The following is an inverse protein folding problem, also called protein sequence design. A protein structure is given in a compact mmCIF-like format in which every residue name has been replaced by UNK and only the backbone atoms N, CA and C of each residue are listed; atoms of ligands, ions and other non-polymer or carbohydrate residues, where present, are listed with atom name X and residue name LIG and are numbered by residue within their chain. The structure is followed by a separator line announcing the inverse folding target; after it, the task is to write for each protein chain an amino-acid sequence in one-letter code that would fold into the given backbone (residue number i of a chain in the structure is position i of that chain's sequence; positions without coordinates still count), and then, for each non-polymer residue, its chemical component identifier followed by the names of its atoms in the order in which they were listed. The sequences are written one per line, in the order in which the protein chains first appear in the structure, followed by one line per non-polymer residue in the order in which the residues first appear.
data_IF_604922981694
#
_entry.id   IF_604922981694
#
_cell.length_a   1.000
_cell.length_b   1.000
_cell.length_c   1.000
_cell.angle_alpha   90.00
_cell.angle_beta   90.00
_cell.angle_gamma   90.00
#
_symmetry.space_group_name_H-M   'P 1'
#
loop_
_entity.id
_entity.type
_entity.pdbx_description
1 polymer ?
#
# COMPACT_ATOMS: atom_id res chain seq x y z
N UNK A 1 -8.21 -6.70 -2.91
CA UNK A 1 -8.40 -5.07 -4.15
C UNK A 1 -7.00 -4.48 -3.81
N UNK A 2 -6.13 -4.10 -4.45
CA UNK A 2 -5.34 -3.00 -4.19
C UNK A 2 -5.57 -1.80 -4.63
N UNK A 3 -5.50 -1.08 -3.82
CA UNK A 3 -5.25 0.57 -3.84
C UNK A 3 -3.90 1.38 -3.95
N UNK A 4 -3.31 1.80 -5.60
CA UNK A 4 -2.10 2.44 -5.77
C UNK A 4 -2.34 4.13 -6.03
N UNK A 5 -1.07 4.42 -6.55
CA UNK A 5 -0.93 6.08 -6.18
C UNK A 5 -0.19 6.35 -6.20
N UNK A 6 0.21 8.06 -6.25
CA UNK A 6 1.76 8.50 -5.07
C UNK A 6 1.40 8.79 -4.01
N UNK A 7 2.45 9.26 -3.23
CA UNK A 7 2.23 9.66 -1.68
C UNK A 7 1.00 10.89 -1.74
N UNK A 8 -0.23 10.22 -0.61
CA UNK A 8 -1.24 11.57 -0.55
C UNK A 8 -1.65 11.55 -1.58
N UNK A 9 -2.32 10.08 -2.00
CA UNK A 9 -3.29 10.52 -3.50
C UNK A 9 -4.68 10.53 -2.96
N UNK A 10 -4.60 9.80 -1.50
CA UNK A 10 -6.21 9.84 -1.14
C UNK A 10 -6.45 8.20 -0.77
N UNK A 11 -5.04 7.27 -1.14
CA UNK A 11 -5.70 5.68 -1.27
C UNK A 11 -6.52 5.28 0.27
N UNK A 12 -5.33 5.56 1.07
CA UNK A 12 -5.63 5.21 2.59
C UNK A 12 -7.38 5.60 2.80
N UNK A 13 -8.09 6.57 2.83
CA UNK A 13 -9.52 7.64 2.75
C UNK A 13 -10.36 6.21 2.11
N UNK A 14 -9.87 6.08 0.39
CA UNK A 14 -10.52 5.65 -0.39
C UNK A 14 -10.66 4.13 0.56
N UNK A 15 -9.75 3.26 0.36
CA UNK A 15 -9.83 2.19 1.19
C UNK A 15 -10.84 2.03 2.47
N UNK A 16 -10.66 2.96 3.17
CA UNK A 16 -11.33 3.29 4.70
C UNK A 16 -13.30 3.23 4.09
N UNK A 17 -13.29 3.86 3.14
CA UNK A 17 -14.62 4.33 3.13
C UNK A 17 -15.42 2.76 2.20
N UNK A 18 -14.56 2.50 1.03
CA UNK A 18 -14.77 1.23 0.30
C UNK A 18 -15.41 -0.15 1.33
N UNK A 19 -14.22 -0.03 2.16
CA UNK A 19 -14.22 -0.90 3.82
C UNK A 19 -15.58 -0.87 4.32
N UNK A 20 -16.16 0.11 4.68
CA UNK A 20 -17.56 0.68 5.28
C UNK A 20 -18.50 0.50 4.06
N UNK A 21 -18.68 0.78 2.76
CA UNK A 21 -19.86 0.43 1.66
C UNK A 21 -19.78 -0.94 1.43
N UNK A 22 -18.35 -1.67 1.49
CA UNK A 22 -18.48 -3.04 1.26
C UNK A 22 -18.68 -3.98 2.64
N UNK A 23 -18.44 -3.57 3.61
CA UNK A 23 -19.08 -4.52 5.20
C UNK A 23 -20.49 -4.87 5.02
N UNK A 24 -20.60 -6.06 5.55
CA UNK A 24 -21.99 -6.08 5.37
C UNK A 24 -23.13 -5.14 6.61
N UNK A 25 -24.18 -4.65 5.93
CA UNK A 25 -25.04 -3.73 6.90
C UNK A 25 -26.27 -5.16 7.05
N UNK A 26 -25.80 -5.96 8.01
CA UNK A 26 -27.20 -6.70 8.10
C UNK A 26 -27.69 -5.58 9.62
N UNK A 27 -29.00 -5.54 8.83
CA UNK A 27 -30.36 -4.07 9.26
C UNK A 27 -31.61 -5.39 9.86
N UNK A 28 -31.20 -6.70 9.75
CA UNK A 28 -32.37 -6.49 10.37
C UNK A 28 -32.27 -7.76 11.78
N UNK A 29 -32.99 -7.04 12.57
CA UNK A 29 -33.02 -8.01 13.94
C UNK A 29 -33.08 -9.17 14.09
N UNK A 30 -32.70 -10.06 13.84
CA UNK A 30 -32.99 -11.80 14.15
C UNK A 30 -32.70 -12.11 14.87
N UNK A 31 -33.24 -12.05 16.29
CA UNK A 31 -33.07 -12.91 17.25
C UNK A 31 -32.32 -14.34 17.14
N UNK A 32 -30.94 -14.58 17.78
CA UNK A 32 -30.32 -15.25 18.43
C UNK A 32 -29.14 -15.94 17.40
N UNK A 33 -27.91 -15.34 18.60
CA UNK A 33 -26.88 -15.83 18.20
C UNK A 33 -25.68 -16.20 17.03
N UNK A 34 -25.36 -15.39 17.07
CA UNK A 34 -23.39 -15.92 16.53
C UNK A 34 -22.81 -16.22 15.08
N UNK A 35 -23.96 -15.22 13.93
CA UNK A 35 -22.95 -14.78 12.71
C UNK A 35 -22.17 -13.62 12.84
N UNK A 36 -20.73 -13.69 13.51
CA UNK A 36 -20.10 -12.39 13.10
C UNK A 36 -19.90 -12.18 12.11
N UNK A 37 -20.21 -11.01 11.33
CA UNK A 37 -20.15 -10.46 10.20
C UNK A 37 -19.04 -10.19 9.53
N UNK A 38 -18.60 -10.92 8.32
CA UNK A 38 -17.26 -11.23 7.73
C UNK A 38 -16.78 -9.56 7.70
N UNK A 39 -15.96 -9.35 8.46
CA UNK A 39 -15.25 -7.55 8.60
C UNK A 39 -14.41 -7.71 6.92
N UNK A 40 -14.42 -6.54 5.99
CA UNK A 40 -13.41 -6.21 5.21
C UNK A 40 -12.32 -5.97 6.25
N UNK A 41 -11.00 -6.41 5.87
CA UNK A 41 -9.51 -5.84 6.32
C UNK A 41 -9.15 -5.03 5.33
N UNK A 42 -8.38 -3.74 5.80
CA UNK A 42 -7.73 -3.40 5.30
C UNK A 42 -6.53 -3.34 5.98
N UNK A 43 -5.45 -3.29 4.63
CA UNK A 43 -3.61 -3.27 5.12
C UNK A 43 -2.79 -2.25 4.54
N UNK A 44 -2.43 -1.55 5.36
CA UNK A 44 -1.60 -0.20 4.70
C UNK A 44 -0.24 -0.46 4.50
N UNK A 45 0.34 -0.94 3.31
CA UNK A 45 1.78 -0.38 2.68
C UNK A 45 2.84 0.10 3.67
N UNK A 46 2.15 1.42 4.32
CA UNK A 46 3.31 1.82 5.51
C UNK A 46 3.53 1.24 6.73
N UNK A 47 2.44 -0.08 7.03
CA UNK A 47 2.90 -0.48 8.20
C UNK A 47 4.11 -1.25 8.07
N UNK A 48 4.27 -2.00 6.53
CA UNK A 48 5.89 -2.78 6.22
C UNK A 48 6.87 -1.94 6.10
N UNK A 49 6.92 -0.91 6.11
CA UNK A 49 8.39 0.20 6.18
C UNK A 49 9.54 -0.67 6.92
N UNK A 50 10.19 -0.85 6.47
CA UNK A 50 12.02 -1.16 6.95
C UNK A 50 12.30 -0.02 7.71
N UNK A 51 13.35 -0.16 8.79
CA UNK A 51 14.29 0.67 9.24
C UNK A 51 15.03 1.36 8.46
N UNK A 52 14.99 2.70 8.87
CA UNK A 52 16.28 3.65 8.07
C UNK A 52 17.24 3.30 7.64
N UNK A 53 17.75 2.58 8.99
CA UNK A 53 19.30 2.29 8.57
C UNK A 53 19.98 1.55 7.53
N UNK A 54 18.43 0.43 6.98
CA UNK A 54 18.12 -0.47 5.70
C UNK A 54 18.13 0.04 4.51
N UNK A 55 17.93 1.24 4.56
CA UNK A 55 17.55 2.07 3.36
C UNK A 55 18.45 2.46 2.77
N UNK A 56 18.31 2.62 0.51
CA UNK A 56 19.82 3.24 0.36
C UNK A 56 19.29 4.79 0.46
N UNK A 57 20.95 5.09 0.15
CA UNK A 57 20.57 6.68 0.33
C UNK A 57 20.53 7.14 -0.89
N UNK A 58 19.66 8.44 -0.98
CA UNK A 58 19.20 9.41 -1.99
C UNK A 58 20.14 10.70 -1.66
N UNK A 59 20.67 10.95 -2.46
CA UNK A 59 21.43 12.71 -2.55
C UNK A 59 20.77 13.45 -3.66
N UNK A 60 19.71 14.57 -2.97
CA UNK A 60 18.82 15.66 -3.48
C UNK A 60 19.30 17.05 -3.26
N UNK A 61 18.79 18.25 -4.16
CA UNK A 61 19.29 19.70 -3.78
C UNK A 61 17.94 20.37 -3.06
N UNK A 62 18.54 20.87 -1.87
CA UNK A 62 17.60 21.53 -1.20
C UNK A 62 17.69 23.02 -1.08
N UNK A 63 16.85 23.96 -0.76
CA UNK A 63 16.95 25.47 -1.19
C UNK A 63 16.97 25.79 0.56
N UNK A 64 17.10 26.91 0.88
CA UNK A 64 17.41 27.95 2.32
C UNK A 64 15.73 27.86 2.11
N UNK A 65 14.63 27.74 1.91
CA UNK A 65 13.56 27.63 2.74
C UNK A 65 13.41 25.68 3.23
N UNK A 66 14.43 24.95 2.85
CA UNK A 66 14.01 24.04 3.72
C UNK A 66 15.15 23.57 4.54
N UNK A 67 16.14 24.32 5.62
CA UNK A 67 17.04 24.38 6.31
C UNK A 67 16.04 24.06 7.43
N UNK A 68 14.98 24.28 7.85
CA UNK A 68 14.36 24.20 9.05
C UNK A 68 14.13 22.10 8.88
N UNK A 69 13.37 22.09 8.06
CA UNK A 69 14.11 20.02 7.78
C UNK A 69 14.93 19.93 8.19
N UNK A 70 16.18 20.31 7.42
CA UNK A 70 17.64 19.62 7.21
C UNK A 70 18.10 19.82 9.13
N UNK A 71 18.05 20.89 9.92
CA UNK A 71 18.26 21.11 10.89
C UNK A 71 17.73 20.12 11.92
N UNK A 72 16.32 20.25 11.84
CA UNK A 72 15.66 18.94 12.96
C UNK A 72 15.98 17.62 12.26
N UNK A 73 16.52 16.90 11.02
CA UNK A 73 16.86 15.90 10.55
C UNK A 73 18.00 15.51 11.27
N UNK A 74 19.10 16.33 10.90
CA UNK A 74 20.03 16.24 12.10
C UNK A 74 20.46 16.26 13.19
N UNK A 75 19.39 16.77 13.91
CA UNK A 75 18.80 17.24 15.26
C UNK A 75 18.66 15.62 16.33
N UNK A 76 17.98 15.26 15.09
CA UNK A 76 17.56 13.69 15.77
C UNK A 76 18.10 12.66 14.80
N UNK A 77 19.03 12.93 14.04
CA UNK A 77 20.29 11.44 13.84
C UNK A 77 20.94 11.37 14.81
N UNK A 78 20.36 10.34 15.45
CA UNK A 78 21.34 9.23 16.49
C UNK A 78 22.18 8.90 15.44
N UNK A 79 21.81 8.00 14.74
CA UNK A 79 22.79 6.89 14.15
C UNK A 79 23.28 7.47 12.70
N UNK A 80 23.25 9.10 12.52
CA UNK A 80 24.30 9.59 11.58
C UNK A 80 24.10 9.65 10.17
N UNK A 81 22.92 9.02 9.73
CA UNK A 81 22.21 8.72 8.70
C UNK A 81 22.11 9.93 7.34
N UNK A 82 22.04 11.23 7.91
CA UNK A 82 22.09 12.33 7.09
C UNK A 82 23.14 13.46 6.78
N UNK A 83 24.01 13.51 5.88
CA UNK A 83 24.75 14.61 4.97
C UNK A 83 24.42 15.86 4.65
N UNK A 84 24.91 16.81 4.80
CA UNK A 84 24.60 17.95 4.67
C UNK A 84 25.65 18.90 4.08
N UNK A 85 25.94 19.02 2.92
CA UNK A 85 26.74 20.01 2.19
C UNK A 85 26.38 21.28 1.72
N UNK A 86 26.92 22.23 1.96
CA UNK A 86 26.92 23.28 1.47
C UNK A 86 27.94 23.63 0.09
N UNK A 87 27.10 24.46 -1.06
CA UNK A 87 27.97 25.32 -2.12
C UNK A 87 27.63 26.04 -2.17
N UNK A 88 28.78 26.95 -1.51
CA UNK A 88 28.56 28.81 -1.20
C UNK A 88 29.77 29.34 -1.96
N UNK A 89 29.46 29.79 -2.97
CA UNK A 89 30.18 31.26 -3.52
C UNK A 89 29.89 32.27 -2.95
N UNK A 90 31.12 33.52 -2.84
CA UNK A 90 30.12 34.49 -2.14
C UNK A 90 29.36 34.87 -3.19
N UNK A 91 28.10 35.90 -3.16
CA UNK A 91 27.32 36.42 -3.52
C UNK A 91 25.97 35.44 -3.90
N UNK A 92 25.86 34.12 -4.27
CA UNK A 92 24.49 33.69 -4.45
C UNK A 92 23.85 32.46 -3.00
N UNK A 93 22.44 32.82 -3.20
CA UNK A 93 21.98 31.69 -2.00
C UNK A 93 22.56 30.65 -2.18
N UNK A 94 22.89 30.20 -0.90
CA UNK A 94 23.59 28.89 -0.42
C UNK A 94 22.57 27.65 -1.10
N UNK A 95 23.27 26.78 -2.21
CA UNK A 95 22.64 25.54 -2.46
C UNK A 95 23.05 24.21 -1.26
N UNK A 96 22.07 23.25 -0.97
CA UNK A 96 22.34 22.42 0.29
C UNK A 96 22.00 21.27 -0.28
N UNK A 97 23.07 20.47 -0.70
CA UNK A 97 23.57 18.73 -1.43
C UNK A 97 22.90 18.10 0.14
N UNK A 98 22.26 17.33 0.23
CA UNK A 98 21.42 16.88 1.45
C UNK A 98 21.25 14.86 0.89
N UNK A 99 22.38 14.35 1.74
CA UNK A 99 22.40 12.65 1.67
C UNK A 99 21.51 12.27 2.58
N UNK A 100 20.60 11.26 2.46
CA UNK A 100 19.75 10.03 3.39
C UNK A 100 18.66 9.05 2.83
N UNK A 101 18.54 8.58 3.56
CA UNK A 101 17.74 7.32 3.42
C UNK A 101 16.32 7.63 2.32
N UNK A 102 16.03 6.44 1.54
CA UNK A 102 15.22 6.94 0.41
C UNK A 102 13.95 6.12 0.98
N UNK A 103 13.39 7.04 1.62
CA UNK A 103 11.75 6.32 2.17
C UNK A 103 10.99 5.92 1.28
N UNK A 104 11.10 6.86 -0.63
CA UNK A 104 9.79 6.19 -1.75
C UNK A 104 10.58 5.75 -2.54
N UNK A 105 11.18 4.42 -2.02
CA UNK A 105 11.59 2.98 -3.10
C UNK A 105 11.26 2.04 -2.42
N UNK A 106 11.75 1.14 -3.50
CA UNK A 106 10.99 -0.58 -2.97
C UNK A 106 11.66 -1.12 -1.98
N UNK A 107 12.91 -0.91 -2.08
CA UNK A 107 13.94 -1.40 -1.27
C UNK A 107 13.66 -0.73 0.35
N UNK A 108 12.36 0.29 0.68
CA UNK A 108 11.70 0.63 2.14
C UNK A 108 10.39 0.00 2.45
N UNK A 109 10.08 -0.96 1.20
CA UNK A 109 8.87 -2.20 2.17
C UNK A 109 9.23 -3.34 2.26
N UNK A 110 8.67 -3.78 3.46
CA UNK A 110 9.15 -5.60 3.60
C UNK A 110 7.89 -5.81 2.75
N UNK A 111 7.96 -6.39 1.52
CA UNK A 111 7.08 -7.03 0.68
C UNK A 111 7.13 -8.36 1.33
N UNK A 112 7.68 -9.04 1.87
CA UNK A 112 7.74 -10.76 2.52
C UNK A 112 6.98 -10.67 3.39
N UNK A 113 7.09 -9.83 4.17
CA UNK A 113 6.05 -9.34 5.33
C UNK A 113 4.51 -8.90 5.05
N UNK A 114 4.44 -8.32 3.50
CA UNK A 114 3.02 -7.77 3.66
C UNK A 114 2.62 -9.07 2.94
N UNK A 115 3.42 -9.67 1.85
CA UNK A 115 2.53 -11.42 1.29
C UNK A 115 2.00 -12.30 2.45
N UNK A 116 2.78 -11.82 3.57
CA UNK A 116 2.52 -13.17 4.89
C UNK A 116 1.31 -12.38 5.06
N UNK A 117 1.18 -11.38 4.93
CA UNK A 117 -0.15 -10.77 6.14
C UNK A 117 -1.41 -11.35 5.21
N UNK A 118 -1.45 -10.83 3.65
CA UNK A 118 -1.75 -11.13 3.00
C UNK A 118 -2.27 -12.84 3.04
N UNK A 119 -1.27 -13.87 3.09
CA UNK A 119 -1.81 -15.16 3.06
C UNK A 119 -2.31 -15.48 4.35
N UNK A 120 -1.83 -14.92 5.38
CA UNK A 120 -2.59 -15.35 6.92
C UNK A 120 -4.28 -15.07 6.25
N UNK A 121 -4.25 -13.40 5.93
CA UNK A 121 -5.83 -13.23 5.79
C UNK A 121 -6.72 -14.00 5.08
N UNK A 122 -6.02 -14.18 4.09
CA UNK A 122 -6.63 -15.69 3.23
C UNK A 122 -6.65 -16.39 3.92
N UNK A 123 -6.20 -16.78 4.58
CA UNK A 123 -6.17 -18.78 5.48
C UNK A 123 -6.74 -18.33 6.68
N UNK A 124 -6.95 -17.33 7.52
CA UNK A 124 -7.56 -17.42 8.91
C UNK A 124 -8.72 -16.28 8.95
N UNK A 125 -9.00 -15.35 7.92
CA UNK A 125 -9.74 -14.75 7.96
C UNK A 125 -9.68 -13.11 8.56
N UNK A 126 -8.52 -13.17 9.41
CA UNK A 126 -8.04 -12.26 10.48
C UNK A 126 -6.82 -11.70 9.78
N UNK A 127 -6.54 -10.21 10.31
CA UNK A 127 -4.94 -9.73 10.43
C UNK A 127 -3.95 -10.08 11.71
N UNK A 128 -3.19 -11.20 11.38
CA UNK A 128 -2.38 -11.08 12.12
C UNK A 128 -1.58 -9.39 12.88
N UNK A 129 -1.26 -9.46 14.17
CA UNK A 129 -0.94 -8.05 14.79
C UNK A 129 0.60 -7.86 14.18
N UNK A 130 0.74 -6.94 12.83
CA UNK A 130 1.11 -6.78 12.84
C UNK A 130 0.96 -4.85 12.82
N UNK A 131 1.67 -5.04 14.53
CA UNK A 131 1.34 -3.20 15.60
C UNK A 131 2.01 -2.46 14.76
N UNK A 132 1.05 -1.58 13.52
CA UNK A 132 1.68 -0.55 12.92
C UNK A 132 0.61 0.50 12.07
N UNK A 133 -0.69 0.19 12.55
CA UNK A 133 -1.82 0.83 12.54
C UNK A 133 -1.46 2.79 12.46
N UNK A 134 -1.36 3.58 11.43
CA UNK A 134 -2.14 4.46 10.84
C UNK A 134 -3.07 4.42 10.54
N UNK A 135 -3.86 5.01 11.64
CA UNK A 135 -5.18 4.76 11.13
C UNK A 135 -5.32 5.94 10.61
N UNK A 136 -6.56 5.94 9.15
CA UNK A 136 -6.81 7.09 8.41
C UNK A 136 -7.72 8.23 9.71
N UNK A 137 -7.15 9.11 10.18
CA UNK A 137 -7.93 9.56 11.71
C UNK A 137 -8.82 10.81 10.73
N UNK A 138 -9.45 10.35 9.71
CA UNK A 138 -10.20 11.41 8.83
C UNK A 138 -11.82 11.05 9.89
N UNK A 139 -12.72 12.16 9.97
CA UNK A 139 -13.85 11.43 10.31
C UNK A 139 -14.54 11.20 9.40
N UNK A 140 -15.47 10.26 9.53
CA UNK A 140 -15.89 9.42 8.35
C UNK A 140 -17.74 10.22 8.24
N UNK A 141 -18.13 10.91 9.40
CA UNK A 141 -19.51 11.50 9.18
C UNK A 141 -20.02 12.57 8.39
N UNK A 142 -18.58 13.03 7.56
CA UNK A 142 -19.04 13.81 6.21
C UNK A 142 -18.91 12.89 5.14
N UNK A 143 -18.76 11.67 4.93
CA UNK A 143 -19.07 11.03 4.06
C UNK A 143 -20.18 10.26 4.26
N UNK A 144 -21.46 10.15 5.24
CA UNK A 144 -22.37 9.35 5.76
C UNK A 144 -23.18 8.93 4.17
N UNK A 145 -23.88 10.46 3.79
CA UNK A 145 -24.12 10.60 2.70
C UNK A 145 -24.04 9.49 1.41
N UNK A 146 -22.37 9.80 0.94
CA UNK A 146 -22.26 8.90 0.15
C UNK A 146 -22.22 7.34 0.50
N UNK A 147 -21.39 7.19 1.90
CA UNK A 147 -21.60 5.59 2.27
C UNK A 147 -23.13 5.09 1.87
N UNK A 148 -23.53 5.42 2.07
CA UNK A 148 -25.36 5.00 2.21
C UNK A 148 -25.95 4.95 0.51
N UNK A 149 -25.73 6.22 0.06
CA UNK A 149 -26.06 5.90 -1.30
C UNK A 149 -25.26 4.58 -2.44
N UNK A 150 -24.02 4.22 -1.97
CA UNK A 150 -23.09 3.58 -2.26
C UNK A 150 -23.46 1.72 -1.74
N UNK A 151 -23.90 1.87 -0.43
CA UNK A 151 -24.26 0.73 -0.31
C UNK A 151 -25.75 0.06 -0.72
N UNK A 152 -26.33 1.35 -1.20
CA UNK A 152 -27.67 1.20 -1.73
C UNK A 152 -27.90 0.27 -3.28
N UNK A 153 -26.28 1.47 -3.91
CA UNK A 153 -25.83 1.14 -5.26
C UNK A 153 -25.34 -0.48 -5.32
N UNK A 154 -24.55 -1.32 -4.18
CA UNK A 154 -23.89 -2.27 -3.95
C UNK A 154 -25.29 -3.88 -4.14
N UNK A 155 -26.14 -2.58 -3.07
CA UNK A 155 -27.56 -3.93 -2.62
C UNK A 155 -28.23 -4.18 -4.11
N UNK A 156 -28.89 -3.24 -4.93
CA UNK A 156 -29.28 -3.28 -5.79
C UNK A 156 -28.71 -4.06 -6.74
N UNK A 157 -27.33 -3.75 -7.20
CA UNK A 157 -26.76 -5.01 -8.07
C UNK A 157 -26.53 -6.21 -6.93
N UNK A 158 -25.84 -6.33 -6.47
CA UNK A 158 -26.52 -7.64 -5.34
C UNK A 158 -27.59 -8.75 -5.66
N UNK A 159 -29.00 -7.65 -5.35
CA UNK A 159 -30.39 -8.42 -5.91
C UNK A 159 -30.36 -8.74 -7.29
N UNK A 160 -30.00 -7.57 -7.84
CA UNK A 160 -30.00 -8.16 -9.40
C UNK A 160 -29.25 -9.57 -9.71
N UNK A 161 -27.78 -9.35 -9.37
CA UNK A 161 -27.08 -11.09 -9.98
C UNK A 161 -27.84 -11.83 -9.02
N UNK A 162 -28.61 -11.89 -7.74
CA UNK A 162 -29.20 -13.06 -6.97
C UNK A 162 -30.19 -13.55 -7.98
N UNK A 163 -30.92 -12.56 -8.81
CA UNK A 163 -31.84 -12.78 -9.92
C UNK A 163 -31.29 -13.45 -11.26
N UNK A 164 -30.51 -13.14 -11.75
CA UNK A 164 -30.05 -13.59 -13.00
C UNK A 164 -29.26 -14.92 -12.78
N UNK A 165 -28.67 -15.01 -11.44
CA UNK A 165 -28.30 -16.72 -10.81
C UNK A 165 -29.37 -17.34 -10.45
N UNK A 166 -30.61 -16.53 -10.51
CA UNK A 166 -31.95 -17.89 -9.84
C UNK A 166 -32.76 -18.49 -11.14
N UNK A 167 -32.32 -17.38 -12.43
CA UNK A 167 -32.90 -17.52 -13.33
C UNK A 167 -32.18 -18.39 -14.38
N UNK A 168 -30.54 -18.27 -14.73
CA UNK A 168 -29.74 -19.37 -15.32
C UNK A 168 -30.00 -20.87 -14.31
N UNK A 169 -30.26 -20.70 -13.36
CA UNK A 169 -30.70 -22.16 -12.68
C UNK A 169 -31.65 -23.33 -13.26
N UNK A 170 -32.25 -22.88 -14.33
CA UNK A 170 -33.33 -24.05 -15.01
C UNK A 170 -32.40 -25.30 -15.60
N UNK A 171 -31.29 -25.04 -15.13
CA UNK A 171 -30.28 -26.14 -15.44
C UNK A 171 -30.21 -27.31 -14.22
N UNK A 172 -30.65 -27.04 -12.83
CA UNK A 172 -30.49 -28.60 -11.95
C UNK A 172 -29.45 -28.33 -11.23
N UNK A 173 -28.12 -27.32 -11.24
CA UNK A 173 -27.11 -27.78 -10.28
C UNK A 173 -27.51 -26.08 -9.05
N UNK A 174 -27.33 -25.81 -8.15
CA UNK A 174 -27.27 -24.97 -7.45
C UNK A 174 -25.73 -24.18 -7.42
N UNK A 175 -25.52 -23.35 -7.90
CA UNK A 175 -24.23 -22.45 -7.21
C UNK A 175 -24.72 -21.29 -6.61
N UNK A 176 -24.57 -21.06 -5.21
CA UNK A 176 -25.47 -19.99 -4.36
C UNK A 176 -24.81 -18.53 -4.89
N UNK A 177 -25.37 -17.06 -4.32
CA UNK A 177 -24.76 -15.73 -4.76
C UNK A 177 -23.95 -15.72 -3.57
N UNK A 178 -23.00 -14.46 -3.55
CA UNK A 178 -22.57 -13.86 -2.14
C UNK A 178 -23.08 -13.33 -1.39
N UNK A 179 -24.19 -13.08 -1.14
CA UNK A 179 -24.40 -12.12 0.25
C UNK A 179 -25.65 -12.38 1.00
N UNK A 180 -26.10 -13.41 0.24
CA UNK A 180 -27.73 -13.96 0.69
C UNK A 180 -27.56 -15.33 1.29
N UNK A 181 -27.03 -15.68 2.65
CA UNK A 181 -27.60 -16.81 3.09
C UNK A 181 -28.15 -17.11 4.55
N UNK A 182 -29.62 -16.96 4.08
CA UNK A 182 -30.54 -16.91 5.87
C UNK A 182 -30.91 -18.55 5.92
N UNK A 183 -30.08 -19.32 6.67
CA UNK A 183 -29.61 -20.92 6.34
C UNK A 183 -31.06 -21.92 7.20
N UNK A 184 -31.86 -22.01 6.04
CA UNK A 184 -32.82 -23.23 5.77
C UNK A 184 -32.67 -23.57 4.46
N UNK A 185 -32.15 -25.17 4.52
CA UNK A 185 -32.75 -25.78 3.60
C UNK A 185 -33.94 -26.67 4.19
N UNK A 186 -35.31 -26.42 3.42
CA UNK A 186 -36.30 -27.80 3.85
C UNK A 186 -35.68 -29.09 3.12
N UNK A 187 -35.49 -29.42 4.20
CA UNK A 187 -35.41 -31.42 4.18
C UNK A 187 -34.37 -31.72 4.54
N UNK A 188 -33.21 -31.66 5.14
CA UNK A 188 -31.74 -32.45 5.29
C UNK A 188 -31.38 -32.37 6.80
N UNK A 189 -31.39 -33.66 7.61
CA UNK A 189 -31.59 -34.28 8.60
C UNK A 189 -30.00 -34.05 9.25
N UNK A 190 -29.03 -33.96 8.93
CA UNK A 190 -27.91 -33.86 9.18
C UNK A 190 -27.26 -32.48 8.79
N UNK A 191 -26.95 -31.72 10.25
CA UNK A 191 -26.40 -30.43 10.51
C UNK A 191 -24.99 -30.18 10.01
N UNK A 192 -24.71 -30.27 9.02
CA UNK A 192 -23.54 -29.55 8.88
C UNK A 192 -23.58 -28.45 7.90
N UNK A 193 -24.30 -27.48 8.57
CA UNK A 193 -24.36 -26.02 7.90
C UNK A 193 -23.44 -25.61 6.65
N UNK A 194 -23.37 -25.51 5.00
CA UNK A 194 -22.94 -25.12 4.49
C UNK A 194 -21.98 -23.80 4.86
N UNK A 195 -21.18 -23.18 4.42
CA UNK A 195 -20.37 -21.71 4.74
C UNK A 195 -21.03 -21.03 3.87
N UNK A 196 -21.34 -19.55 4.56
CA UNK A 196 -22.04 -18.25 3.75
C UNK A 196 -20.98 -18.06 2.74
N UNK A 197 -21.65 -17.87 1.24
CA UNK A 197 -20.70 -17.33 0.58
C UNK A 197 -20.57 -15.71 0.20
N UNK A 198 -20.35 -15.08 1.53
CA UNK A 198 -20.21 -14.09 2.14
C UNK A 198 -18.65 -13.88 0.96
N UNK A 199 -18.27 -12.73 0.09
CA UNK A 199 -17.32 -12.34 -0.45
C UNK A 199 -16.44 -10.96 0.53
N UNK A 200 -15.58 -11.68 0.97
CA UNK A 200 -14.64 -11.11 2.14
C UNK A 200 -13.69 -10.17 1.25
N UNK A 201 -13.72 -8.98 1.39
CA UNK A 201 -12.98 -7.85 0.75
C UNK A 201 -11.90 -7.75 1.64
N UNK A 202 -10.22 -8.27 1.10
CA UNK A 202 -9.17 -7.05 1.98
C UNK A 202 -8.51 -6.16 0.70
N UNK A 203 -8.68 -5.07 1.27
CA UNK A 203 -7.81 -3.90 0.64
C UNK A 203 -6.62 -3.84 1.14
N UNK A 204 -5.27 -3.83 0.38
CA UNK A 204 -4.13 -3.56 0.33
C UNK A 204 -3.90 -1.88 -0.61
N UNK A 205 -3.61 -1.38 0.66
CA UNK A 205 -2.99 0.67 0.13
C UNK A 205 -1.45 0.79 0.29
N UNK A 206 -1.17 1.33 -1.02
CA UNK A 206 0.34 1.13 -0.78
C UNK A 206 0.87 2.25 -2.33
N UNK A 207 1.78 2.78 -2.31
CA UNK A 207 2.45 3.69 -3.49
C UNK A 207 2.90 2.57 -4.18
N UNK A 208 3.81 1.69 -4.04
CA UNK A 208 4.57 0.94 -4.86
C UNK A 208 3.69 -0.29 -5.36
N UNK A 209 2.79 -0.86 -4.49
CA UNK A 209 1.65 -1.85 -5.15
C UNK A 209 2.34 -2.58 -6.38
N UNK A 210 1.70 -1.48 -7.27
CA UNK A 210 1.60 -1.66 -8.93
C UNK A 210 3.23 -1.27 -10.09
N UNK A 211 4.09 -1.20 -9.01
CA UNK A 211 4.89 -0.68 -9.87
C UNK A 211 5.48 -1.74 -10.25
N UNK A 212 6.27 -1.76 -11.28
CA UNK A 212 6.85 -2.98 -12.46
C UNK A 212 8.19 -3.54 -11.54
N UNK A 213 8.76 -5.08 -11.85
CA UNK A 213 9.96 -5.18 -10.99
C UNK A 213 10.97 -4.94 -12.41
N UNK A 214 11.79 -4.80 -12.15
CA UNK A 214 13.04 -4.69 -13.34
C UNK A 214 13.61 -5.76 -13.21
N UNK A 215 13.42 -6.86 -12.78
CA UNK A 215 14.28 -8.33 -13.01
C UNK A 215 13.22 -9.48 -12.70
N UNK A 216 12.88 -10.41 -13.59
CA UNK A 216 11.89 -11.80 -13.27
C UNK A 216 12.28 -12.90 -13.50
N UNK A 217 12.26 -13.54 -12.96
CA UNK A 217 12.83 -15.39 -13.12
C UNK A 217 11.18 -15.92 -12.65
N UNK A 218 10.89 -16.12 -13.94
CA UNK A 218 9.07 -16.48 -14.23
C UNK A 218 8.61 -18.26 -13.83
N UNK A 219 10.12 -18.62 -13.50
CA UNK A 219 9.99 -20.21 -13.26
C UNK A 219 10.09 -20.10 -11.46
N UNK A 220 10.23 -19.60 -10.67
CA UNK A 220 10.46 -19.87 -8.97
C UNK A 220 9.26 -19.54 -8.62
N UNK A 221 8.56 -20.99 -7.96
CA UNK A 221 7.77 -20.86 -7.06
C UNK A 221 8.34 -19.80 -5.42
N UNK A 222 7.38 -18.99 -5.74
CA UNK A 222 7.04 -18.26 -4.47
C UNK A 222 6.65 -19.18 -3.07
N UNK A 223 7.56 -19.64 -2.28
CA UNK A 223 7.11 -19.86 -0.89
C UNK A 223 7.26 -18.41 0.50
N UNK A 224 6.39 -18.37 0.85
CA UNK A 224 6.62 -17.58 1.83
C UNK A 224 7.55 -17.69 3.29
N UNK A 225 7.22 -19.02 3.49
CA UNK A 225 7.96 -19.39 4.85
C UNK A 225 9.26 -19.49 3.94
N UNK A 226 9.92 -20.00 2.80
CA UNK A 226 11.27 -19.63 2.61
C UNK A 226 11.84 -18.59 2.87
N UNK A 227 11.34 -17.52 2.34
CA UNK A 227 11.63 -15.94 2.01
C UNK A 227 11.70 -15.57 3.00
N UNK A 228 10.65 -15.61 3.99
CA UNK A 228 10.49 -14.92 5.23
C UNK A 228 11.90 -15.31 6.20
N UNK A 229 12.20 -16.64 6.10
CA UNK A 229 13.52 -17.14 6.90
C UNK A 229 14.85 -16.83 6.40
N UNK A 230 15.00 -16.54 4.63
CA UNK A 230 16.23 -15.53 4.11
C UNK A 230 15.82 -14.11 4.68
N UNK A 231 15.01 -13.46 4.79
CA UNK A 231 14.73 -12.32 5.33
C UNK A 231 15.62 -11.72 6.66
N UNK A 232 14.91 -13.28 7.59
CA UNK A 232 15.41 -13.06 9.29
C UNK A 232 17.09 -13.21 9.29
N UNK A 233 17.60 -14.41 8.15
CA UNK A 233 18.80 -14.67 8.26
C UNK A 233 19.55 -13.31 7.53
N UNK A 234 19.27 -12.85 6.74
CA UNK A 234 19.68 -11.72 5.86
C UNK A 234 19.80 -10.16 7.15
N UNK A 235 18.79 -10.11 7.82
CA UNK A 235 18.69 -9.04 8.27
C UNK A 235 19.70 -9.35 9.75
N UNK A 236 19.72 -10.47 10.33
CA UNK A 236 20.46 -11.06 11.69
C UNK A 236 22.25 -10.52 11.19
N UNK A 237 22.36 -10.98 9.68
CA UNK A 237 24.12 -10.92 9.57
C UNK A 237 24.26 -8.97 8.90
N UNK A 238 23.30 -8.59 8.41
CA UNK A 238 23.07 -7.59 8.36
C UNK A 238 23.68 -6.44 9.67
N UNK A 239 22.97 -6.74 10.63
CA UNK A 239 23.06 -6.17 12.03
C UNK A 239 24.78 -6.66 12.99
N UNK A 240 24.63 -7.70 12.43
CA UNK A 240 26.24 -8.25 12.84
C UNK A 240 27.41 -7.53 12.29
N UNK A 241 27.41 -7.36 10.99
CA UNK A 241 28.33 -6.57 10.00
C UNK A 241 28.18 -5.03 10.83
N UNK A 242 27.23 -4.48 10.79
CA UNK A 242 27.42 -3.17 11.15
C UNK A 242 27.90 -3.12 12.65
N UNK A 243 27.60 -4.03 13.82
CA UNK A 243 28.45 -3.91 14.87
C UNK A 243 29.06 -3.92 14.75
N UNK A 244 30.01 -4.31 14.23
CA UNK A 244 31.48 -4.89 13.70
C UNK A 244 32.11 -3.69 13.18
N UNK A 245 31.32 -3.28 12.04
CA UNK A 245 31.88 -1.70 11.55
C UNK A 245 32.14 -0.56 12.30
N UNK A 246 31.13 -0.25 13.70
CA UNK A 246 31.12 0.41 14.91
C UNK A 246 31.98 0.58 15.44
N UNK A 247 32.66 -0.87 16.20
CA UNK A 247 33.59 -1.61 16.69
C UNK A 247 34.67 -1.52 16.02
N UNK A 248 35.29 -1.28 14.64
CA UNK A 248 36.44 -1.30 14.21
C UNK A 248 36.75 0.30 13.71
N UNK A 249 35.34 1.14 14.33
CA UNK A 249 35.89 2.76 14.28
C UNK A 249 36.55 3.15 12.93
N UNK A 250 36.33 2.34 11.92
CA UNK A 250 37.15 3.23 10.30
C UNK A 250 36.25 2.29 9.52
N UNK A 251 36.18 2.59 8.68
CA UNK A 251 35.73 2.05 7.23
C UNK A 251 36.12 0.91 6.67
N UNK A 252 36.23 -0.14 6.74
CA UNK A 252 36.40 -1.55 6.39
C UNK A 252 35.83 -1.99 5.71
N UNK A 253 36.69 -2.15 3.56
CA UNK A 253 36.03 -2.22 2.57
C UNK A 253 35.40 -3.51 2.51
N UNK A 254 36.74 -4.76 3.46
CA UNK A 254 36.52 -6.05 3.53
C UNK A 254 34.43 -6.26 4.09
N UNK A 255 34.52 -5.67 5.03
CA UNK A 255 32.92 -6.05 5.97
C UNK A 255 31.76 -5.02 5.19
N UNK A 256 32.60 -4.14 4.53
CA UNK A 256 31.12 -2.93 3.22
C UNK A 256 30.89 -4.00 2.34
N UNK A 257 32.18 -4.97 1.61
CA UNK A 257 31.79 -5.31 0.45
C UNK A 257 31.13 -6.54 0.90
N UNK A 258 30.95 -7.44 2.14
CA UNK A 258 30.56 -8.30 2.56
C UNK A 258 28.90 -7.83 2.70
N UNK A 259 28.90 -7.05 3.52
CA UNK A 259 27.64 -6.33 3.90
C UNK A 259 26.55 -5.76 2.37
N UNK A 260 27.26 -5.53 1.44
CA UNK A 260 26.42 -4.84 -0.11
C UNK A 260 26.07 -6.14 -0.71
N UNK A 261 26.74 -7.19 -0.89
CA UNK A 261 25.84 -9.08 -0.84
C UNK A 261 25.09 -9.16 -0.23
N UNK A 262 24.94 -9.13 0.68
CA UNK A 262 24.18 -9.53 1.82
C UNK A 262 22.66 -8.47 1.65
N UNK A 263 22.97 -7.49 1.48
CA UNK A 263 21.86 -6.10 1.09
C UNK A 263 21.41 -6.27 0.10
N UNK A 264 22.33 -6.89 -1.36
CA UNK A 264 21.54 -7.63 -2.60
C UNK A 264 20.82 -8.66 -2.73
N UNK A 265 21.38 -9.62 -1.98
CA UNK A 265 20.29 -10.29 -1.52
C UNK A 265 18.73 -11.03 -0.97
N UNK A 266 19.04 -9.92 0.30
CA UNK A 266 17.68 -9.77 0.77
C UNK A 266 17.08 -8.35 -0.19
N UNK A 267 17.62 -7.83 -1.04
CA UNK A 267 16.74 -7.02 -2.05
C UNK A 267 15.98 -7.98 -3.32
N UNK A 268 17.24 -8.94 -3.86
CA UNK A 268 16.26 -9.91 -4.55
C UNK A 268 15.39 -10.92 -3.89
N UNK A 269 15.55 -11.26 -3.11
CA UNK A 269 14.49 -11.75 -1.95
C UNK A 269 13.01 -11.20 -1.99
N UNK A 270 13.22 -9.78 -1.48
CA UNK A 270 12.10 -8.49 -1.46
C UNK A 270 11.17 -8.29 -3.07
N UNK A 271 12.19 -8.45 -3.95
CA UNK A 271 11.39 -8.21 -5.12
C UNK A 271 10.73 -9.36 -5.63
N UNK A 272 11.18 -10.34 -5.30
CA UNK A 272 10.64 -11.67 -5.85
C UNK A 272 9.28 -11.72 -4.67
N UNK A 273 8.91 -11.18 -3.87
CA UNK A 273 7.73 -11.23 -3.10
C UNK A 273 6.78 -10.39 -3.73
N UNK A 274 7.28 -8.81 -4.06
CA UNK A 274 6.70 -7.65 -4.67
C UNK A 274 6.00 -8.21 -6.15
N UNK A 275 6.93 -9.29 -6.88
CA UNK A 275 6.22 -9.87 -7.42
C UNK A 275 4.64 -10.80 -7.57
N UNK A 276 5.03 -12.04 -6.57
CA UNK A 276 4.28 -12.39 -6.41
C UNK A 276 2.95 -11.72 -5.14
N UNK A 277 3.32 -10.47 -4.47
CA UNK A 277 2.14 -9.82 -4.22
C UNK A 277 1.23 -9.39 -5.43
N UNK A 278 1.22 -8.78 -6.72
CA UNK A 278 0.94 -8.27 -7.62
C UNK A 278 0.18 -9.52 -8.30
N UNK A 279 0.57 -10.52 -8.03
CA UNK A 279 -0.43 -12.11 -8.53
C UNK A 279 -1.32 -12.17 -7.67
N UNK A 280 -1.26 -11.91 -5.66
CA UNK A 280 -2.53 -11.52 -4.99
C UNK A 280 -3.56 -11.19 -5.12
N UNK A 281 -3.44 -9.92 -6.12
CA UNK A 281 -4.38 -9.24 -6.40
C UNK A 281 -5.78 -9.24 -7.22
N UNK A 282 -7.39 -9.82 -7.11
CA UNK A 282 -8.46 -9.83 -7.93
C UNK A 282 -8.04 -8.82 -9.04
N UNK A 283 -8.28 -7.10 -8.55
CA UNK A 283 -8.35 -6.28 -8.44
C UNK A 283 -7.49 -4.98 -8.48
N UNK A 284 -7.20 -4.44 -9.64
CA UNK A 284 -6.28 -3.57 -8.97
C UNK A 284 -6.06 -1.97 -9.37
N UNK A 285 -6.61 -1.00 -8.68
CA UNK A 285 -6.87 0.23 -8.22
C UNK A 285 -5.60 1.37 -8.66
N UNK A 286 -5.76 2.48 -9.29
CA UNK A 286 -4.92 3.14 -9.04
C UNK A 286 -5.24 4.64 -9.39
N UNK A 287 -5.18 5.54 -8.42
CA UNK A 287 -4.96 6.85 -8.12
C UNK A 287 -5.19 7.74 -9.20
N UNK A 288 -5.11 8.23 -10.47
CA UNK A 288 -4.46 9.30 -11.22
C UNK A 288 -4.28 10.93 -10.28
N UNK A 289 -2.83 10.95 -9.80
CA UNK A 289 -2.90 12.51 -8.99
C UNK A 289 -1.77 13.18 -9.91
N UNK A 290 -2.09 14.47 -10.71
CA UNK A 290 -0.88 15.47 -10.51
C UNK A 290 0.18 15.73 -9.53
N UNK A 291 1.15 16.13 -10.43
CA UNK A 291 2.62 16.45 -9.70
C UNK A 291 2.00 17.57 -8.34
N UNK A 292 1.36 19.11 -9.16
CA UNK A 292 0.87 19.80 -8.51
C UNK A 292 -0.21 19.39 -6.99
N UNK A 293 -0.87 19.02 -7.09
CA UNK A 293 -1.70 18.31 -6.32
C UNK A 293 -0.85 16.94 -4.99
N UNK A 294 0.03 16.01 -5.88
CA UNK A 294 0.70 15.54 -5.00
C UNK A 294 1.52 16.33 -4.44
N UNK A 295 1.98 17.26 -4.71
CA UNK A 295 3.10 18.06 -4.04
C UNK A 295 1.88 18.98 -2.30
N UNK A 296 1.02 19.56 -3.05
CA UNK A 296 0.27 20.06 -1.89
C UNK A 296 -0.56 19.28 -1.18
N UNK A 297 -1.01 18.39 -1.38
CA UNK A 297 -1.60 17.44 -0.37
C UNK A 297 -0.14 16.67 0.95
N UNK A 298 0.81 16.55 0.46
CA UNK A 298 2.04 16.08 1.36
C UNK A 298 2.46 17.09 1.76
N UNK A 299 2.63 18.68 1.21
CA UNK A 299 3.28 19.71 2.83
C UNK A 299 1.85 20.04 3.45
N UNK A 300 0.76 20.29 3.40
CA UNK A 300 -0.51 20.10 3.70
C UNK A 300 -0.50 19.02 4.97
N UNK A 301 0.08 17.92 4.70
CA UNK A 301 -0.12 16.41 5.30
C UNK A 301 0.01 16.77 6.96
N UNK A 302 -0.20 16.15 8.09
CA UNK A 302 0.14 16.06 9.29
C UNK A 302 1.48 15.88 9.40
N UNK A 303 2.29 15.75 10.63
CA UNK A 303 3.48 15.02 10.77
C UNK A 303 3.28 13.55 10.62
N UNK A 304 3.97 12.80 9.89
CA UNK A 304 4.29 11.54 10.22
C UNK A 304 4.69 11.05 11.94
N UNK A 305 3.75 10.58 12.95
CA UNK A 305 3.91 9.69 13.80
C UNK A 305 4.48 8.63 13.24
N UNK A 306 5.87 8.20 13.44
CA UNK A 306 5.88 6.90 12.89
C UNK A 306 5.67 6.13 14.51
N UNK A 307 5.24 4.84 14.01
CA UNK A 307 4.83 4.02 14.88
C UNK A 307 5.61 2.65 14.93
N UNK A 308 6.14 1.46 16.05
CA UNK A 308 5.94 2.43 17.54
C UNK A 308 6.64 3.44 17.48
N UNK A 309 6.38 4.38 18.65
CA UNK A 309 7.30 5.56 19.09
C UNK A 309 7.95 5.24 19.73
N UNK A 310 9.47 4.86 18.65
CA UNK A 310 10.64 4.82 19.27
C UNK A 310 11.38 3.93 17.88
N UNK A 311 10.90 3.90 16.81
CA UNK A 311 11.54 2.89 15.64
C UNK A 311 11.92 3.27 14.45
N UNK A 312 11.38 5.29 14.61
CA UNK A 312 11.79 5.57 13.76
C UNK A 312 11.45 7.58 14.02
N UNK A 313 12.78 8.37 14.55
CA UNK A 313 13.22 9.22 15.17
C UNK A 313 13.05 9.87 13.65
N UNK A 314 12.61 11.19 14.10
CA UNK A 314 12.30 12.50 12.85
C UNK A 314 12.82 12.57 12.00
N UNK A 315 12.82 12.41 10.49
CA UNK A 315 13.77 13.32 9.73
C UNK A 315 12.73 14.14 8.47
N UNK A 316 12.93 15.41 9.03
CA UNK A 316 11.71 15.92 8.20
C UNK A 316 11.93 16.20 6.60
N UNK A 317 12.80 15.99 6.20
CA UNK A 317 13.26 16.09 4.88
C UNK A 317 11.84 15.10 4.27
N UNK A 318 11.02 14.09 4.05
CA UNK A 318 10.45 13.73 3.19
C UNK A 318 9.46 15.00 3.26
N UNK A 319 9.01 15.95 4.04
CA UNK A 319 8.14 17.77 3.62
C UNK A 319 9.15 18.60 2.78
N UNK A 320 10.54 18.29 2.54
CA UNK A 320 12.11 19.48 1.78
C UNK A 320 11.29 19.06 0.33
N UNK A 321 11.22 20.39 -0.51
CA UNK A 321 10.88 20.87 -1.70
C UNK A 321 11.93 19.72 -2.58
N UNK A 322 13.19 20.31 -2.40
CA UNK A 322 14.41 19.21 -3.02
C UNK A 322 14.14 17.65 -3.07
N UNK A 323 13.69 17.24 -1.67
CA UNK A 323 13.25 15.23 -1.90
C UNK A 323 11.85 15.59 -2.39
N UNK A 324 10.63 16.28 -2.60
CA UNK A 324 9.99 15.79 -3.36
C UNK A 324 10.13 15.53 -5.03
N UNK A 325 10.52 16.77 -5.42
CA UNK A 325 11.18 16.92 -6.84
C UNK A 325 12.51 15.50 -7.19
N UNK A 326 13.23 15.55 -6.33
CA UNK A 326 14.13 14.83 -6.57
C UNK A 326 14.21 13.13 -6.41
N UNK A 327 12.97 12.83 -5.39
CA UNK A 327 12.88 11.29 -4.64
C UNK A 327 12.16 11.16 -5.09
N UNK A 328 11.10 11.60 -4.31
CA UNK A 328 9.24 10.97 -4.64
C UNK A 328 8.85 11.29 -5.72
N UNK A 329 8.71 12.34 -6.45
CA UNK A 329 8.31 12.62 -7.74
C UNK A 329 8.51 11.83 -8.90
N UNK A 330 10.29 12.06 -9.03
CA UNK A 330 11.20 11.39 -10.13
C UNK A 330 10.75 9.64 -9.62
N UNK A 331 11.00 9.37 -8.36
CA UNK A 331 10.59 7.64 -8.33
C UNK A 331 9.36 7.57 -8.88
N UNK A 332 8.45 8.38 -8.71
CA UNK A 332 6.78 7.90 -8.62
C UNK A 332 6.78 7.54 -10.31
N UNK A 333 7.96 8.94 -11.27
CA UNK A 333 7.90 8.65 -12.35
C UNK A 333 8.60 7.62 -13.36
N UNK A 334 9.10 7.27 -12.56
CA UNK A 334 9.91 6.02 -13.16
C UNK A 334 9.17 4.46 -12.88
N UNK A 335 8.34 4.56 -11.67
CA UNK A 335 7.84 3.59 -11.26
C UNK A 335 6.45 3.09 -12.16
N UNK A 336 5.48 4.60 -12.22
CA UNK A 336 4.55 4.76 -12.91
C UNK A 336 4.19 5.64 -14.12
N UNK A 337 5.57 5.62 -14.78
CA UNK A 337 5.32 6.87 -16.05
C UNK A 337 4.83 6.08 -17.03
N UNK A 338 4.22 4.74 -17.15
CA UNK A 338 4.08 3.54 -18.49
C UNK A 338 2.55 3.80 -18.16
N UNK A 339 2.10 4.20 -16.63
CA UNK A 339 0.83 3.83 -16.92
C UNK A 339 0.18 5.71 -17.20
N UNK A 340 0.78 6.45 -16.68
CA UNK A 340 0.59 7.90 -17.19
C UNK A 340 0.88 8.28 -18.43
N UNK A 341 1.67 7.64 -19.37
CA UNK A 341 1.83 7.82 -21.07
C UNK A 341 0.94 7.25 -21.69
N UNK A 342 0.35 6.11 -21.27
CA UNK A 342 -0.70 5.38 -22.15
C UNK A 342 -2.03 6.35 -22.41
N UNK A 343 -1.72 5.84 -24.04
CA UNK A 343 -2.87 6.88 -24.50
C UNK A 343 -4.41 6.80 -23.76
N UNK A 344 -5.14 5.58 -23.35
CA UNK A 344 -6.55 5.41 -22.08
C UNK A 344 -5.87 6.64 -21.27
N UNK A 345 -4.91 6.96 -20.57
CA UNK A 345 -5.19 7.99 -19.72
C UNK A 345 -5.43 9.67 -20.22
N UNK A 346 -5.00 9.56 -21.64
CA UNK A 346 -4.86 11.14 -22.23
C UNK A 346 -6.45 11.21 -23.10
N UNK A 347 -7.27 10.61 -22.78
CA UNK A 347 -8.58 10.78 -23.58
C UNK A 347 -9.96 9.76 -23.89
N UNK A 348 -9.79 8.73 -23.51
CA UNK A 348 -10.98 7.95 -22.49
C UNK A 348 -12.53 8.73 -22.37
N UNK A 349 -13.16 9.32 -22.89
CA UNK A 349 -14.90 9.58 -22.79
C UNK A 349 -15.61 8.25 -21.75
N UNK A 350 -14.94 7.74 -21.66
CA UNK A 350 -15.43 5.73 -21.15
C UNK A 350 -14.96 5.28 -19.87
N UNK A 351 -16.16 4.61 -19.17
CA UNK A 351 -16.18 4.23 -17.45
C UNK A 351 -14.58 3.43 -17.66
N UNK A 352 -13.81 3.14 -18.03
CA UNK A 352 -12.68 2.27 -17.63
C UNK A 352 -11.30 2.45 -18.44
N UNK A 353 -10.61 2.69 -18.00
CA UNK A 353 -8.88 2.77 -18.29
C UNK A 353 -8.23 1.65 -17.58
N UNK A 354 -8.28 0.64 -18.72
CA UNK A 354 -7.34 -0.30 -17.88
C UNK A 354 -6.14 -0.43 -18.64
N UNK A 355 -5.41 -0.84 -18.27
CA UNK A 355 -4.06 -1.42 -18.60
C UNK A 355 -3.77 -2.40 -19.29
N UNK A 356 -2.37 -2.70 -19.97
CA UNK A 356 -2.23 -3.71 -20.42
C UNK A 356 -2.47 -4.90 -19.44
N UNK A 357 -1.60 -4.86 -17.85
CA UNK A 357 -1.08 -5.31 -16.97
C UNK A 357 -2.80 -5.56 -15.93
N UNK A 358 -4.06 -5.19 -16.82
CA UNK A 358 -4.87 -5.11 -16.03
C UNK A 358 -5.24 -4.20 -14.40
N UNK A 359 -4.37 -2.89 -14.75
CA UNK A 359 -4.63 -2.17 -13.70
C UNK A 359 -5.91 -0.53 -14.14
N UNK A 360 -6.67 -0.85 -13.01
CA UNK A 360 -8.02 0.33 -13.55
C UNK A 360 -7.75 1.64 -12.94
N UNK A 361 -7.22 2.73 -14.44
CA UNK A 361 -6.82 3.68 -13.89
C UNK A 361 -8.27 4.84 -13.63
N UNK A 362 -7.74 5.67 -12.45
CA UNK A 362 -9.09 6.44 -12.26
C UNK A 362 -8.75 7.49 -13.42
N UNK A 363 -10.11 7.66 -13.97
CA UNK A 363 -10.16 8.20 -15.14
C UNK A 363 -10.29 10.75 -14.98
N UNK A 364 -10.27 10.59 -14.17
CA UNK A 364 -10.18 12.17 -14.02
C UNK A 364 -9.39 12.72 -13.17
N UNK A 365 -7.85 12.71 -13.23
CA UNK A 365 -7.31 13.20 -12.95
C UNK A 365 -7.80 14.47 -11.49
N UNK A 366 -6.58 13.87 -10.49
CA UNK A 366 -7.31 14.94 -9.19
C UNK A 366 -8.67 14.84 -8.96
N UNK A 367 -9.11 14.34 -9.14
CA UNK A 367 -10.48 13.62 -8.52
C UNK A 367 -10.57 13.53 -7.14
N UNK A 368 -11.89 14.32 -6.69
CA UNK A 368 -12.43 14.08 -5.10
C UNK A 368 -12.74 12.96 -5.09
N UNK A 369 -12.63 12.20 -3.59
CA UNK A 369 -13.12 11.56 -3.10
C UNK A 369 -14.52 10.63 -3.69
N UNK A 370 -15.63 11.42 -3.86
CA UNK A 370 -16.85 11.14 -4.09
C UNK A 370 -16.77 10.32 -5.50
N UNK A 371 -16.11 11.34 -5.81
CA UNK A 371 -15.95 10.49 -7.78
C UNK A 371 -14.82 9.13 -7.78
N UNK A 372 -13.58 8.87 -6.79
CA UNK A 372 -13.28 8.16 -6.92
C UNK A 372 -13.97 7.02 -6.13
N UNK A 373 -14.91 6.88 -5.52
CA UNK A 373 -15.70 5.86 -4.71
C UNK A 373 -16.55 5.61 -5.78
N UNK A 374 -17.20 6.51 -5.71
CA UNK A 374 -18.36 5.72 -7.08
C UNK A 374 -17.77 5.44 -8.55
N UNK A 375 -16.40 5.41 -9.21
CA UNK A 375 -15.48 4.42 -9.86
C UNK A 375 -15.27 3.12 -9.18
N UNK A 376 -14.28 3.67 -8.11
CA UNK A 376 -14.24 2.32 -7.68
C UNK A 376 -15.27 1.27 -7.36
N UNK A 377 -16.40 1.48 -6.90
CA UNK A 377 -17.54 0.59 -6.43
C UNK A 377 -18.07 0.30 -8.20
N UNK A 378 -17.96 0.92 -9.12
CA UNK A 378 -18.20 0.40 -10.47
C UNK A 378 -17.30 -0.51 -10.78
N UNK A 379 -15.93 -0.54 -10.12
CA UNK A 379 -15.13 -1.77 -11.06
C UNK A 379 -14.97 -2.92 -9.77
N UNK A 380 -15.61 -2.48 -8.47
CA UNK A 380 -15.58 -3.76 -7.63
C UNK A 380 -16.88 -4.59 -8.13
N UNK A 381 -17.89 -4.02 -8.97
CA UNK A 381 -19.79 -4.65 -9.32
C UNK A 381 -19.38 -5.04 -10.70
#
# INVERSE_FOLDING_TARGET
VAISGCSSAGKSLLAKILSTVLSSTTTHPVTNASSESKKTITISQDDFFQPKALLPLITFTSSPADAHFMAKSIHYDEQGMYYIASSGSRGHRPRYQVTGPMTDCDQAIDFVGLVEAIINVKSTGQLSEYAKYSSCDQDMDGFSGLIEKMKEKVCVWLKEQAILNAESRFGGCVVRGPIENDGKKLGAADGNGKESLRLQFVFVEGFLLLAPNTSVDENKLFDVSTEKAKVEKYTTQLETLSTELVAKHNIDAEIEGERDVIEAQLWATNFAAKEHLQDLFDVKLFLNTSKEEAKRRRFERAIYIDAPTGGRLPGQMWKSEGYFEEGVWKGYQESYGWLLESETAKGGNGKELVSEQGVFVEPVQDADIEVCVEWAVDVLL
#
